data_IF_661660464126
#
_entry.id   IF_661660464126
#
_cell.length_a   1.000
_cell.length_b   1.000
_cell.length_c   1.000
_cell.angle_alpha   90.00
_cell.angle_beta   90.00
_cell.angle_gamma   90.00
#
_symmetry.space_group_name_H-M   'P 1'
#
loop_
_entity.id
_entity.type
_entity.pdbx_description
1 polymer ?
#
# COMPACT_ATOMS: atom_id res chain seq x y z
N UNK A 1 -7.70 -2.15 -23.11
CA UNK A 1 -6.75 -1.83 -22.28
C UNK A 1 -7.36 -0.93 -21.12
N UNK A 2 -8.38 0.37 -21.26
CA UNK A 2 -8.95 1.18 -20.57
C UNK A 2 -8.94 0.09 -18.75
N UNK A 3 -10.07 -0.53 -19.63
CA UNK A 3 -11.07 -1.25 -18.59
C UNK A 3 -10.25 -2.03 -17.12
N UNK A 4 -8.64 -3.04 -18.18
CA UNK A 4 -8.08 -3.48 -17.12
C UNK A 4 -7.18 -2.62 -16.19
N UNK A 5 -6.37 -1.49 -16.57
CA UNK A 5 -6.29 -0.57 -15.90
C UNK A 5 -7.37 0.30 -14.47
N UNK A 6 -8.32 0.35 -14.87
CA UNK A 6 -9.31 0.42 -14.06
C UNK A 6 -9.75 -0.44 -13.40
N UNK A 7 -9.66 -1.63 -13.58
CA UNK A 7 -9.69 -2.68 -12.53
C UNK A 7 -8.43 -2.87 -11.76
N UNK A 8 -7.97 -3.18 -11.72
CA UNK A 8 -6.48 -3.02 -10.71
C UNK A 8 -6.59 -1.30 -9.73
N UNK A 9 -7.15 -0.58 -10.26
CA UNK A 9 -7.12 0.41 -8.78
C UNK A 9 -8.44 0.58 -8.11
N UNK A 10 -9.41 -0.43 -8.25
CA UNK A 10 -9.94 -1.08 -7.61
C UNK A 10 -9.64 -1.58 -6.11
N UNK A 11 -10.05 -2.05 -5.03
CA UNK A 11 -10.10 -2.76 -3.80
C UNK A 11 -9.54 -4.38 -4.51
N UNK A 12 -10.42 -4.84 -5.40
CA UNK A 12 -9.84 -6.19 -6.31
C UNK A 12 -8.93 -6.43 -6.57
N UNK A 13 -8.66 -5.32 -7.16
CA UNK A 13 -7.33 -5.36 -8.22
C UNK A 13 -5.91 -4.98 -7.15
N UNK A 14 -6.39 -3.49 -6.48
CA UNK A 14 -5.06 -3.13 -5.57
C UNK A 14 -5.03 -4.91 -4.37
N UNK A 15 -6.11 -5.86 -4.41
CA UNK A 15 -5.88 -7.07 -3.45
C UNK A 15 -5.02 -8.32 -3.87
N UNK A 16 -5.33 -8.23 -5.58
CA UNK A 16 -4.68 -9.11 -6.31
C UNK A 16 -3.18 -8.56 -6.26
N UNK A 17 -2.88 -7.03 -6.28
CA UNK A 17 -1.03 -6.78 -6.61
C UNK A 17 -0.74 -7.18 -5.23
N UNK A 18 -1.33 -7.35 -3.81
CA UNK A 18 -0.92 -7.52 -2.86
C UNK A 18 -0.73 -8.91 -2.49
N UNK A 19 -1.16 -9.89 -3.65
CA UNK A 19 -0.98 -11.54 -3.11
C UNK A 19 -2.21 -11.82 -2.70
N UNK A 20 -3.78 -11.50 -2.56
CA UNK A 20 -4.95 -11.71 -1.74
C UNK A 20 -5.82 -10.44 -1.95
N UNK A 21 -6.71 -10.87 -0.92
CA UNK A 21 -8.11 -10.23 -0.57
C UNK A 21 -7.54 -8.53 0.48
N UNK A 22 -7.81 -7.70 -0.01
CA UNK A 22 -7.81 -6.15 1.31
C UNK A 22 -8.57 -6.86 2.30
N UNK A 23 -8.75 -7.11 3.40
CA UNK A 23 -10.17 -7.42 4.25
C UNK A 23 -9.90 -6.27 5.08
N UNK A 24 -8.84 -5.52 5.67
CA UNK A 24 -8.90 -4.37 6.15
C UNK A 24 -7.86 -2.91 5.83
N UNK A 25 -8.46 -2.04 6.17
CA UNK A 25 -7.48 -1.28 5.57
C UNK A 25 -7.08 0.03 6.37
N UNK A 26 -5.95 0.50 6.76
CA UNK A 26 -6.06 1.64 7.76
C UNK A 26 -6.94 2.75 8.06
N UNK A 27 -7.32 3.59 8.76
CA UNK A 27 -8.14 4.50 8.88
C UNK A 27 -7.41 5.49 8.43
N UNK A 28 -5.86 5.41 8.70
CA UNK A 28 -4.99 6.86 8.37
C UNK A 28 -4.31 6.60 7.28
N UNK A 29 -3.89 7.25 6.06
CA UNK A 29 -3.37 7.11 5.21
C UNK A 29 -2.13 8.59 5.46
N UNK A 30 -1.01 8.62 4.89
CA UNK A 30 -0.02 9.59 4.90
C UNK A 30 -0.42 10.13 3.41
N UNK A 31 -0.44 11.42 2.75
CA UNK A 31 -0.61 11.97 2.12
C UNK A 31 0.54 13.04 1.96
N UNK A 32 1.29 12.87 0.81
CA UNK A 32 2.02 14.14 0.33
C UNK A 32 2.15 14.56 -0.87
N UNK A 33 1.90 15.85 -0.80
CA UNK A 33 1.78 16.57 -2.34
C UNK A 33 3.02 17.61 -2.71
N UNK A 34 3.01 17.38 -3.73
CA UNK A 34 4.25 18.15 -4.26
C UNK A 34 4.04 19.06 -5.82
N UNK A 35 3.68 20.23 -5.89
CA UNK A 35 2.99 20.77 -6.96
C UNK A 35 2.02 19.98 -7.56
N UNK A 36 1.98 19.35 -8.84
CA UNK A 36 0.57 18.73 -8.98
C UNK A 36 0.97 17.09 -9.30
N UNK A 37 2.14 16.55 -8.23
CA UNK A 37 1.96 15.20 -7.99
C UNK A 37 1.56 14.98 -6.63
N UNK A 38 0.57 13.76 -6.33
CA UNK A 38 -0.10 13.37 -5.20
C UNK A 38 0.92 12.24 -4.85
N UNK A 39 1.22 11.93 -3.73
CA UNK A 39 1.58 10.47 -3.18
C UNK A 39 1.49 10.29 -1.77
N UNK A 40 0.60 8.97 -1.88
CA UNK A 40 -0.32 8.23 -0.79
C UNK A 40 0.01 6.92 -0.05
N UNK A 41 0.58 6.76 0.98
CA UNK A 41 0.93 5.71 1.27
C UNK A 41 -0.03 5.43 2.24
N UNK A 42 -0.56 4.03 1.89
CA UNK A 42 -1.69 3.64 2.82
C UNK A 42 -1.45 1.77 3.25
N UNK A 43 -1.77 1.40 4.29
CA UNK A 43 -1.82 -0.13 5.00
C UNK A 43 -2.96 -1.18 4.76
N UNK A 44 -3.15 -2.07 4.75
CA UNK A 44 -3.83 -2.79 4.50
C UNK A 44 -3.43 -4.54 5.16
N UNK A 45 -4.70 -4.70 5.81
CA UNK A 45 -4.77 -6.46 6.21
C UNK A 45 -4.51 -7.08 5.13
N UNK A 46 -3.95 -8.31 4.60
CA UNK A 46 -4.26 -8.94 3.23
C UNK A 46 -4.21 -10.41 3.79
N UNK A 47 -5.45 -10.73 3.38
CA UNK A 47 -6.05 -12.67 3.02
C UNK A 47 -5.32 -13.17 2.10
N UNK A 48 -4.19 -14.03 1.87
CA UNK A 48 -3.90 -14.40 1.04
C UNK A 48 -5.14 -15.85 0.35
N UNK A 49 -5.26 -16.44 -0.83
CA UNK A 49 -5.95 -17.61 -1.63
C UNK A 49 -5.55 -18.97 0.05
N UNK A 50 -4.80 -19.13 0.32
CA UNK A 50 -4.50 -20.32 1.69
C UNK A 50 -4.48 -19.13 3.38
N UNK A 51 -5.59 -18.54 3.19
CA UNK A 51 -6.36 -18.18 4.78
C UNK A 51 -5.14 -17.60 5.67
N UNK A 52 -3.78 -17.65 4.87
CA UNK A 52 -2.60 -16.86 5.78
C UNK A 52 -2.98 -15.29 5.66
N UNK A 53 -2.87 -14.43 6.57
CA UNK A 53 -2.91 -13.16 6.44
C UNK A 53 -1.39 -12.13 6.42
N UNK A 54 -1.06 -11.41 6.00
CA UNK A 54 -0.21 -10.72 5.86
C UNK A 54 -0.35 -9.04 5.48
N UNK A 55 0.96 -8.53 5.95
CA UNK A 55 0.24 -6.72 5.74
C UNK A 55 0.72 -6.18 4.49
N UNK A 56 -0.33 -5.28 3.67
CA UNK A 56 0.43 -4.83 2.19
C UNK A 56 0.72 -3.34 2.81
N UNK A 57 1.40 -3.22 2.09
CA UNK A 57 1.88 -1.46 1.85
C UNK A 57 1.57 -1.11 0.79
N UNK A 58 0.61 -0.03 0.52
CA UNK A 58 0.29 0.81 -0.74
C UNK A 58 1.19 1.83 -0.99
N UNK A 59 1.91 2.23 -1.71
CA UNK A 59 2.95 3.54 -2.44
C UNK A 59 1.78 4.07 -3.84
N UNK A 60 0.84 4.72 -3.75
CA UNK A 60 0.47 5.23 -4.86
C UNK A 60 0.88 6.66 -5.13
N UNK A 61 1.45 6.73 -6.07
CA UNK A 61 1.97 8.10 -6.77
C UNK A 61 1.07 8.81 -8.15
N UNK A 62 0.35 9.69 -8.22
CA UNK A 62 -0.57 10.48 -9.30
C UNK A 62 -0.13 11.31 -9.71
N UNK A 63 0.97 11.39 -10.79
CA UNK A 63 0.94 12.92 -11.36
C UNK A 63 0.02 13.19 -12.37
N UNK A 64 -0.56 14.05 -13.35
CA UNK A 64 -0.79 14.70 -14.33
C UNK A 64 -1.19 13.66 -15.33
N UNK A 65 -0.14 12.80 -15.65
CA UNK A 65 0.39 11.94 -16.86
C UNK A 65 0.99 10.77 -16.39
N UNK A 66 0.50 10.15 -15.41
CA UNK A 66 1.25 8.65 -14.94
C UNK A 66 0.51 8.70 -13.23
N UNK A 67 -0.25 7.35 -13.36
CA UNK A 67 -0.62 7.11 -11.97
C UNK A 67 0.47 5.67 -11.62
N UNK A 68 0.99 5.77 -10.68
CA UNK A 68 1.66 4.49 -10.42
C UNK A 68 0.87 3.89 -8.89
N UNK A 69 1.54 2.67 -9.33
CA UNK A 69 1.24 2.23 -7.57
C UNK A 69 2.36 0.78 -7.45
N UNK A 70 2.80 0.67 -6.24
CA UNK A 70 3.82 -0.33 -5.93
C UNK A 70 3.31 -0.34 -4.33
N UNK A 71 3.05 -2.14 -4.97
CA UNK A 71 2.63 -2.71 -3.53
C UNK A 71 3.91 -3.66 -2.89
N UNK A 72 4.02 -3.48 -1.50
CA UNK A 72 5.03 -4.01 -0.36
C UNK A 72 4.06 -4.95 -0.14
N UNK A 73 4.67 -6.05 0.16
CA UNK A 73 3.97 -7.11 1.32
C UNK A 73 5.16 -7.40 2.24
N UNK A 74 4.75 -7.56 3.72
CA UNK A 74 5.40 -8.02 4.72
C UNK A 74 4.73 -8.98 5.34
N UNK A 75 5.78 -9.81 5.69
CA UNK A 75 5.22 -10.75 7.02
C UNK A 75 4.96 -9.67 8.55
N UNK A 76 4.40 -10.48 10.00
CA UNK A 76 3.79 -9.91 10.80
C UNK A 76 5.23 -9.45 11.43
N UNK A 77 6.38 -10.07 11.34
CA UNK A 77 7.31 -10.02 11.66
C UNK A 77 8.37 -8.61 10.92
N UNK A 78 8.16 -8.88 9.77
CA UNK A 78 8.94 -7.65 8.77
C UNK A 78 8.38 -6.28 8.83
N UNK A 79 7.01 -6.44 9.19
CA UNK A 79 6.18 -5.19 9.52
C UNK A 79 6.65 -4.26 10.79
N UNK A 80 6.51 -5.60 12.14
CA UNK A 80 6.99 -5.22 13.30
C UNK A 80 8.91 -4.47 13.39
N UNK A 81 9.41 -5.11 12.55
CA UNK A 81 11.14 -4.58 12.01
C UNK A 81 10.78 -3.02 11.42
N UNK A 82 10.03 -3.09 10.13
CA UNK A 82 9.76 -1.63 9.97
C UNK A 82 9.76 -0.84 10.62
N UNK A 83 8.32 -0.94 11.64
CA UNK A 83 8.20 -0.23 12.97
C UNK A 83 9.00 0.54 13.75
N UNK A 84 9.83 -0.25 14.17
CA UNK A 84 11.18 -0.48 14.79
C UNK A 84 12.20 0.39 14.44
N UNK A 85 12.49 0.26 12.73
CA UNK A 85 13.16 1.32 12.23
C UNK A 85 12.62 2.43 11.91
N UNK A 86 11.52 2.95 11.58
CA UNK A 86 10.64 4.38 11.37
C UNK A 86 10.81 4.52 12.54
N UNK A 87 10.32 3.93 13.73
CA UNK A 87 10.43 4.81 15.24
C UNK A 87 11.59 4.77 15.42
N UNK A 88 13.01 4.25 15.25
CA UNK A 88 14.77 4.59 15.93
C UNK A 88 15.01 5.76 14.93
N UNK A 89 14.32 6.36 13.37
CA UNK A 89 14.53 7.45 12.82
C UNK A 89 13.87 8.67 13.08
N UNK A 90 12.25 8.04 13.42
CA UNK A 90 11.54 9.40 13.71
C UNK A 90 12.53 10.06 15.72
N UNK A 91 12.17 9.34 16.06
CA UNK A 91 13.22 9.87 17.28
C UNK A 91 14.50 10.69 17.51
N UNK A 92 15.47 10.70 15.88
CA UNK A 92 16.46 11.37 15.30
C UNK A 92 15.67 12.62 14.62
N UNK A 93 14.54 12.70 14.33
CA UNK A 93 14.22 13.96 14.03
C UNK A 93 14.09 15.08 14.84
#
# INVERSE_FOLDING_TARGET
MAFVFWSMFSKKGKGRMLGGSIIHTSSEEIIQTKGIAKSVIRTHVVEAKNGSKHIGIELSENAKLAASMTPIKLTKEEAQKLVRMITEVANRT
#
